data_IF_474377421180
#
_entry.id   IF_474377421180
#
_cell.length_a   1.000
_cell.length_b   1.000
_cell.length_c   1.000
_cell.angle_alpha   90.00
_cell.angle_beta   90.00
_cell.angle_gamma   90.00
#
_symmetry.space_group_name_H-M   'P 1'
#
loop_
_entity.id
_entity.type
_entity.pdbx_description
1 polymer ?
#
# COMPACT_ATOMS: atom_id res chain seq x y z
N UNK A 1 25.80 9.44 -20.59
CA UNK A 1 26.06 8.22 -21.46
C UNK A 1 25.94 8.75 -22.86
N UNK A 2 27.42 8.93 -23.82
CA UNK A 2 27.38 8.48 -25.39
C UNK A 2 26.54 7.27 -25.97
N UNK A 3 25.99 8.37 -27.16
CA UNK A 3 25.27 7.26 -27.92
C UNK A 3 26.32 6.37 -28.70
N UNK A 4 26.10 5.05 -28.91
CA UNK A 4 26.48 4.05 -29.47
C UNK A 4 26.53 4.14 -31.34
N UNK A 5 27.46 4.12 -31.83
CA UNK A 5 27.43 4.14 -33.34
C UNK A 5 27.60 3.33 -33.81
N UNK A 6 27.35 2.37 -34.84
CA UNK A 6 27.71 1.13 -35.52
C UNK A 6 27.79 1.51 -36.98
N UNK A 7 28.60 1.31 -37.67
CA UNK A 7 28.94 1.95 -39.28
C UNK A 7 29.18 0.80 -40.31
N UNK A 8 28.19 0.37 -41.25
CA UNK A 8 28.46 -0.21 -42.37
C UNK A 8 28.74 -0.12 -43.50
N UNK A 9 30.06 -0.35 -44.15
CA UNK A 9 30.29 0.02 -45.27
C UNK A 9 31.25 -0.91 -46.16
N UNK A 10 31.20 -1.30 -47.32
CA UNK A 10 31.89 -2.49 -47.98
C UNK A 10 33.36 -1.74 -48.19
N UNK A 11 33.11 -0.36 -48.70
CA UNK A 11 34.21 0.53 -49.26
C UNK A 11 35.38 1.07 -47.90
N UNK A 12 36.57 0.02 -48.01
CA UNK A 12 37.19 0.29 -46.24
C UNK A 12 37.61 2.49 -46.67
N UNK A 13 37.53 2.84 -47.83
CA UNK A 13 38.05 4.40 -47.67
C UNK A 13 36.71 5.36 -46.84
N UNK A 14 35.68 4.75 -47.51
CA UNK A 14 34.36 5.70 -46.59
C UNK A 14 33.84 4.92 -45.40
N UNK A 15 34.15 3.49 -44.94
CA UNK A 15 34.51 3.04 -43.84
C UNK A 15 35.45 4.09 -42.67
N UNK A 16 36.59 4.27 -43.25
CA UNK A 16 37.64 4.90 -42.47
C UNK A 16 37.36 6.31 -42.16
N UNK A 17 36.52 7.24 -43.36
CA UNK A 17 36.26 8.48 -43.62
C UNK A 17 35.04 8.54 -43.08
N UNK A 18 33.76 7.95 -42.82
CA UNK A 18 32.66 7.62 -41.54
C UNK A 18 33.21 7.26 -39.93
N UNK A 19 34.22 6.53 -39.74
CA UNK A 19 34.66 6.25 -38.73
C UNK A 19 35.47 7.80 -38.04
N UNK A 20 35.70 7.86 -39.14
CA UNK A 20 37.14 9.35 -38.58
C UNK A 20 36.08 10.88 -38.63
N UNK A 21 34.50 10.65 -38.71
CA UNK A 21 33.64 11.80 -38.63
C UNK A 21 33.86 12.22 -36.93
N UNK A 22 33.74 13.44 -36.62
CA UNK A 22 33.65 14.08 -35.13
C UNK A 22 32.81 13.69 -33.70
N UNK A 23 32.07 12.52 -34.29
CA UNK A 23 31.32 11.56 -33.17
C UNK A 23 31.33 12.89 -32.28
N UNK A 24 32.12 12.67 -31.42
CA UNK A 24 31.98 13.31 -29.99
C UNK A 24 31.70 14.29 -29.77
N UNK A 25 31.44 15.72 -30.74
CA UNK A 25 30.83 17.02 -30.36
C UNK A 25 29.23 16.20 -30.65
N UNK A 26 28.81 15.56 -30.96
CA UNK A 26 27.32 14.91 -30.57
C UNK A 26 27.28 13.93 -29.73
N UNK A 27 27.92 13.83 -28.73
CA UNK A 27 27.72 12.84 -27.34
C UNK A 27 27.36 11.04 -28.21
N UNK A 28 28.33 10.82 -29.21
CA UNK A 28 28.41 9.91 -29.91
C UNK A 28 29.47 9.03 -29.53
N UNK A 29 29.57 7.71 -29.86
CA UNK A 29 31.10 7.19 -29.12
C UNK A 29 30.82 5.58 -30.91
N UNK A 30 31.81 5.31 -31.44
CA UNK A 30 31.59 4.14 -32.85
C UNK A 30 32.06 3.38 -31.79
N UNK A 31 31.16 2.04 -31.88
CA UNK A 31 31.42 1.11 -30.79
C UNK A 31 31.84 -0.17 -32.03
N UNK A 32 31.83 -0.02 -33.39
CA UNK A 32 32.55 -0.86 -34.07
C UNK A 32 32.06 -0.10 -35.61
N UNK A 33 32.88 -1.21 -36.66
CA UNK A 33 32.18 -0.97 -38.00
C UNK A 33 32.53 -2.16 -38.64
N UNK A 34 31.97 -2.70 -39.61
CA UNK A 34 32.03 -3.82 -40.48
C UNK A 34 31.66 -3.99 -42.18
N UNK A 35 31.97 -4.58 -42.57
CA UNK A 35 32.31 -4.46 -44.31
C UNK A 35 31.26 -5.06 -44.52
N UNK A 36 29.89 -6.13 -44.50
CA UNK A 36 29.18 -6.40 -44.43
C UNK A 36 28.07 -6.82 -43.30
N UNK A 37 26.73 -7.21 -44.09
CA UNK A 37 25.50 -6.77 -43.47
C UNK A 37 25.59 -7.90 -42.21
N UNK A 38 25.74 -9.34 -41.55
CA UNK A 38 26.04 -10.14 -41.72
C UNK A 38 27.24 -10.04 -40.42
N UNK A 39 28.75 -9.61 -40.45
CA UNK A 39 28.83 -9.16 -39.53
C UNK A 39 28.74 -8.12 -38.96
N UNK A 40 28.15 -7.09 -39.60
CA UNK A 40 26.66 -5.92 -38.88
C UNK A 40 25.94 -6.22 -38.10
N UNK A 41 25.02 -7.45 -38.26
CA UNK A 41 24.38 -7.97 -37.24
C UNK A 41 25.12 -8.61 -35.98
N UNK A 42 26.36 -9.33 -35.72
CA UNK A 42 26.91 -9.82 -34.74
C UNK A 42 27.57 -8.54 -34.15
N UNK A 43 28.20 -7.62 -34.68
CA UNK A 43 28.17 -6.33 -33.98
C UNK A 43 27.13 -5.62 -33.39
N UNK A 44 25.88 -5.55 -33.83
CA UNK A 44 25.15 -4.61 -33.76
C UNK A 44 24.24 -5.59 -32.30
N UNK A 45 24.36 -7.03 -32.34
CA UNK A 45 23.68 -7.77 -31.11
C UNK A 45 24.69 -7.60 -29.79
N UNK A 46 26.00 -7.89 -29.75
CA UNK A 46 27.19 -7.51 -29.20
C UNK A 46 27.13 -6.15 -28.54
N UNK A 47 26.67 -5.27 -28.99
CA UNK A 47 27.11 -3.30 -28.78
C UNK A 47 26.01 -2.97 -28.72
N UNK A 48 24.89 -3.19 -28.67
CA UNK A 48 23.01 -2.71 -28.85
C UNK A 48 23.67 -1.25 -29.14
N UNK A 49 23.82 -0.79 -30.51
CA UNK A 49 23.96 0.78 -31.10
C UNK A 49 22.44 1.25 -30.81
N UNK A 50 22.44 2.61 -30.52
CA UNK A 50 22.05 3.92 -30.42
C UNK A 50 21.03 4.05 -32.09
N UNK A 51 22.18 3.87 -32.81
CA UNK A 51 23.15 4.77 -34.13
C UNK A 51 23.53 3.44 -35.03
N UNK A 52 23.37 3.58 -36.11
CA UNK A 52 23.46 2.57 -37.39
C UNK A 52 23.67 3.71 -38.36
N UNK A 53 25.05 3.95 -39.03
CA UNK A 53 25.03 4.14 -40.58
C UNK A 53 25.05 2.60 -41.29
N UNK A 54 24.45 2.60 -42.24
CA UNK A 54 24.59 1.60 -43.21
C UNK A 54 24.87 1.90 -44.70
N UNK A 55 26.20 1.23 -45.21
CA UNK A 55 25.92 1.57 -46.83
C UNK A 55 24.57 0.03 -47.21
N UNK A 56 23.50 1.05 -48.78
CA UNK A 56 22.81 -0.07 -49.14
C UNK A 56 22.98 -1.03 -49.36
N UNK A 57 24.31 -1.38 -50.47
CA UNK A 57 24.95 -2.17 -51.43
C UNK A 57 26.08 -2.56 -50.68
N UNK A 58 25.95 -3.88 -50.05
CA UNK A 58 27.18 -4.56 -49.71
C UNK A 58 26.99 -6.08 -49.93
N UNK A 59 28.16 -6.94 -50.22
CA UNK A 59 28.24 -8.19 -50.26
C UNK A 59 27.59 -9.14 -49.28
N UNK A 60 26.97 -10.31 -49.83
CA UNK A 60 26.16 -11.05 -49.05
C UNK A 60 24.50 -10.28 -48.93
N UNK A 61 24.88 -9.39 -47.76
CA UNK A 61 23.95 -8.98 -46.98
C UNK A 61 23.54 -7.62 -47.23
N UNK A 62 22.61 -6.84 -48.01
CA UNK A 62 22.72 -5.71 -47.96
C UNK A 62 21.93 -4.84 -46.76
N UNK A 63 22.11 -3.65 -46.58
CA UNK A 63 21.59 -2.56 -45.93
C UNK A 63 20.09 -2.77 -45.48
N UNK A 64 19.82 -2.57 -46.58
CA UNK A 64 17.96 -3.09 -46.41
C UNK A 64 17.61 -4.03 -45.19
N UNK A 65 17.96 -5.54 -45.93
CA UNK A 65 18.05 -6.47 -45.48
C UNK A 65 18.58 -6.46 -43.67
N UNK A 66 19.78 -5.89 -43.45
CA UNK A 66 20.52 -5.87 -42.42
C UNK A 66 19.64 -4.66 -41.69
N UNK A 67 19.02 -3.80 -42.18
CA UNK A 67 18.28 -2.98 -40.90
C UNK A 67 16.96 -3.36 -40.62
N UNK A 68 16.45 -4.16 -41.72
CA UNK A 68 14.96 -4.99 -41.50
C UNK A 68 15.27 -6.07 -40.04
N UNK A 69 16.14 -6.53 -39.99
CA UNK A 69 16.71 -7.56 -38.79
C UNK A 69 16.59 -7.05 -37.90
N UNK A 70 17.64 -5.70 -37.92
CA UNK A 70 18.07 -5.14 -36.64
C UNK A 70 16.78 -4.81 -36.13
N UNK A 71 15.84 -4.08 -37.11
CA UNK A 71 14.51 -2.94 -36.52
C UNK A 71 13.76 -4.29 -35.76
N UNK A 72 13.66 -5.29 -36.12
CA UNK A 72 12.61 -6.80 -35.16
C UNK A 72 13.29 -7.01 -34.17
N UNK A 73 14.71 -6.84 -34.07
CA UNK A 73 15.38 -7.13 -32.87
C UNK A 73 15.65 -5.71 -31.42
N UNK A 74 15.91 -4.07 -32.49
CA UNK A 74 16.33 -3.29 -31.95
C UNK A 74 15.24 -2.52 -32.14
N UNK A 75 13.70 -2.58 -31.97
CA UNK A 75 13.00 -1.34 -32.74
C UNK A 75 13.19 0.13 -32.51
N UNK A 76 14.32 0.07 -31.56
CA UNK A 76 14.45 1.71 -30.67
C UNK A 76 16.05 2.49 -31.60
N UNK A 77 16.74 1.38 -32.41
CA UNK A 77 17.65 1.44 -32.91
C UNK A 77 17.72 2.21 -33.98
N UNK A 78 18.67 3.59 -34.09
CA UNK A 78 17.98 4.60 -35.22
C UNK A 78 18.88 4.46 -36.49
N UNK A 79 18.80 4.14 -37.78
CA UNK A 79 19.15 3.84 -39.00
C UNK A 79 19.16 4.90 -39.97
N UNK A 80 20.24 5.14 -40.12
CA UNK A 80 20.33 6.12 -41.56
C UNK A 80 21.05 4.98 -42.69
N UNK A 81 20.69 5.07 -43.61
CA UNK A 81 21.25 4.56 -45.04
C UNK A 81 21.79 5.13 -45.65
N UNK A 82 22.73 4.94 -46.49
CA UNK A 82 24.19 5.29 -47.45
C UNK A 82 23.71 4.46 -48.87
N UNK A 83 23.88 5.63 -50.05
CA UNK A 83 23.60 4.94 -50.99
C UNK A 83 24.06 6.05 -52.33
N UNK A 84 24.65 4.90 -53.31
CA UNK A 84 25.09 6.35 -54.27
C UNK A 84 24.02 5.87 -55.52
N UNK A 85 22.83 5.52 -54.95
CA UNK A 85 22.03 5.42 -56.39
C UNK A 85 20.75 6.51 -55.78
N UNK A 86 19.78 7.37 -56.59
CA UNK A 86 18.67 8.02 -56.76
C UNK A 86 17.76 6.79 -56.73
N UNK A 87 17.29 6.05 -56.55
CA UNK A 87 16.15 5.01 -56.76
C UNK A 87 15.32 5.04 -55.81
N UNK A 88 14.38 5.21 -55.93
CA UNK A 88 13.30 5.54 -55.42
C UNK A 88 12.50 4.34 -54.79
N UNK A 89 12.81 3.34 -55.52
CA UNK A 89 12.12 1.74 -54.47
C UNK A 89 12.91 1.38 -53.42
N UNK A 90 14.50 2.07 -53.37
CA UNK A 90 15.34 1.77 -51.94
C UNK A 90 14.61 2.88 -51.36
N UNK A 91 14.23 3.95 -51.39
CA UNK A 91 13.66 5.04 -50.12
C UNK A 91 12.05 4.35 -49.50
N UNK A 92 11.57 3.95 -50.93
CA UNK A 92 10.19 3.27 -50.55
C UNK A 92 10.21 1.68 -49.70
N UNK A 93 11.40 1.20 -49.63
CA UNK A 93 11.65 -0.02 -48.74
C UNK A 93 12.21 0.38 -47.52
N UNK A 94 13.11 1.46 -47.39
CA UNK A 94 13.63 2.06 -46.23
C UNK A 94 12.32 2.45 -45.29
N UNK A 95 11.56 3.52 -45.91
CA UNK A 95 10.55 3.92 -45.22
C UNK A 95 9.52 2.49 -44.54
N UNK A 96 9.38 1.34 -45.17
CA UNK A 96 8.63 0.83 -44.60
C UNK A 96 9.26 -0.30 -43.27
N UNK A 97 10.47 -0.08 -43.90
CA UNK A 97 11.48 -0.64 -42.76
C UNK A 97 11.66 -0.04 -41.18
N UNK A 98 11.14 1.06 -41.38
CA UNK A 98 11.16 2.12 -40.12
C UNK A 98 12.32 2.89 -39.81
N UNK A 99 13.16 3.13 -40.92
CA UNK A 99 14.45 3.86 -41.40
C UNK A 99 14.67 5.28 -40.83
N UNK A 100 15.20 5.89 -39.86
CA UNK A 100 14.58 6.99 -39.74
C UNK A 100 15.73 8.31 -40.59
N UNK A 101 16.25 7.97 -41.51
CA UNK A 101 16.89 8.64 -42.76
C UNK A 101 17.82 7.86 -43.53
N UNK A 102 18.05 8.57 -44.91
CA UNK A 102 18.60 8.44 -46.11
C UNK A 102 19.27 9.69 -46.64
N UNK A 103 20.37 8.88 -46.72
CA UNK A 103 21.79 9.99 -47.45
C UNK A 103 22.10 9.27 -48.82
N UNK A 104 22.34 10.70 -49.54
CA UNK A 104 22.86 10.07 -50.93
C UNK A 104 24.72 10.36 -50.96
N UNK A 105 25.25 9.37 -51.55
CA UNK A 105 26.63 9.18 -51.76
C UNK A 105 26.67 10.25 -53.66
N UNK A 106 28.54 11.06 -53.31
CA UNK A 106 28.85 11.30 -51.96
C UNK A 106 28.62 11.64 -50.66
N UNK A 107 28.69 11.14 -49.59
CA UNK A 107 28.39 11.67 -48.09
C UNK A 107 28.59 13.31 -48.54
N UNK A 108 27.72 14.61 -48.22
CA UNK A 108 28.09 15.90 -47.77
C UNK A 108 28.40 15.87 -46.32
N UNK A 109 29.19 16.45 -45.79
CA UNK A 109 29.36 16.65 -44.15
C UNK A 109 28.67 17.82 -43.75
N UNK A 110 27.62 18.58 -44.30
CA UNK A 110 27.20 19.26 -44.04
C UNK A 110 25.72 18.68 -44.01
N UNK A 111 25.35 17.76 -44.49
CA UNK A 111 24.02 17.06 -44.77
C UNK A 111 24.19 16.15 -43.15
N UNK A 112 25.32 15.60 -43.23
CA UNK A 112 26.00 14.44 -42.26
C UNK A 112 25.25 14.98 -40.62
N UNK A 113 26.12 16.28 -41.01
CA UNK A 113 25.89 17.08 -39.43
C UNK A 113 25.04 17.52 -38.87
N UNK A 114 24.08 17.85 -40.14
CA UNK A 114 22.45 18.37 -39.68
C UNK A 114 21.46 16.99 -39.44
N UNK A 115 21.52 16.21 -40.39
CA UNK A 115 21.25 14.17 -39.71
C UNK A 115 21.76 13.50 -38.36
N UNK A 116 22.74 13.92 -38.31
CA UNK A 116 23.37 13.12 -36.97
C UNK A 116 22.64 14.17 -35.63
N UNK A 117 22.81 15.58 -35.94
CA UNK A 117 22.31 16.78 -34.62
C UNK A 117 20.72 15.61 -34.50
N UNK A 118 19.90 16.27 -35.51
CA UNK A 118 18.36 15.72 -35.55
C UNK A 118 18.80 14.36 -34.88
N UNK A 119 19.37 13.12 -35.53
CA UNK A 119 18.56 11.95 -34.53
C UNK A 119 19.35 12.20 -33.22
N UNK A 120 20.61 12.32 -32.97
CA UNK A 120 20.93 12.51 -31.66
C UNK A 120 19.53 13.15 -30.85
N UNK A 121 19.37 14.40 -31.27
CA UNK A 121 17.90 14.82 -30.21
C UNK A 121 16.47 14.42 -30.12
N UNK A 122 16.35 13.54 -31.20
CA UNK A 122 15.15 12.70 -31.04
C UNK A 122 15.32 11.23 -30.01
N UNK A 123 16.72 11.03 -30.29
CA UNK A 123 17.14 9.66 -29.06
C UNK A 123 16.96 10.45 -27.72
N UNK A 124 18.08 11.36 -27.35
CA UNK A 124 17.62 12.07 -26.54
C UNK A 124 16.08 12.23 -25.55
N UNK A 125 15.34 12.74 -26.39
CA UNK A 125 14.33 13.43 -26.00
C UNK A 125 13.64 11.98 -25.91
N UNK A 126 13.55 10.80 -26.38
CA UNK A 126 12.83 9.66 -26.09
C UNK A 126 13.47 9.36 -25.47
N UNK A 127 15.07 8.99 -24.37
CA UNK A 127 15.25 8.41 -23.70
C UNK A 127 14.99 9.37 -22.19
N UNK A 128 14.73 11.05 -22.62
CA UNK A 128 14.16 11.72 -21.17
C UNK A 128 12.77 10.92 -20.89
N UNK A 129 11.89 11.28 -21.89
CA UNK A 129 10.51 10.53 -21.83
C UNK A 129 10.30 9.09 -20.62
N UNK A 130 11.21 8.38 -21.74
CA UNK A 130 10.95 6.55 -20.89
C UNK A 130 11.88 7.16 -19.51
N UNK A 131 12.76 8.20 -19.32
CA UNK A 131 12.97 7.98 -18.02
C UNK A 131 12.45 8.94 -16.82
N UNK A 132 11.59 9.99 -17.23
CA UNK A 132 10.52 10.49 -16.83
C UNK A 132 9.25 10.17 -16.27
N UNK A 133 8.59 9.12 -17.71
CA UNK A 133 7.69 8.11 -17.10
C UNK A 133 7.96 7.25 -16.09
N UNK A 134 9.47 6.30 -15.93
CA UNK A 134 10.10 5.48 -15.09
C UNK A 134 10.24 6.05 -13.53
N UNK A 135 10.63 7.36 -13.89
CA UNK A 135 10.60 7.96 -12.42
C UNK A 135 9.41 8.09 -12.07
N UNK A 136 8.46 8.57 -12.51
CA UNK A 136 6.76 9.00 -12.13
C UNK A 136 5.99 7.73 -11.68
N UNK A 137 6.53 6.70 -12.47
CA UNK A 137 5.88 5.50 -11.90
C UNK A 137 6.50 4.79 -10.58
N UNK A 138 7.58 4.76 -10.27
CA UNK A 138 8.38 4.25 -9.36
C UNK A 138 7.32 5.43 -7.66
N UNK A 139 7.70 6.56 -8.46
CA UNK A 139 7.08 7.43 -7.21
C UNK A 139 5.63 7.26 -6.90
N UNK A 140 5.02 6.89 -7.82
CA UNK A 140 3.61 6.85 -7.67
C UNK A 140 4.07 5.34 -7.26
N UNK A 141 4.36 4.44 -7.24
CA UNK A 141 4.00 3.15 -6.39
C UNK A 141 4.80 2.86 -5.38
N UNK A 142 5.42 4.30 -4.55
CA UNK A 142 5.88 4.25 -3.27
C UNK A 142 5.05 5.10 -2.54
N UNK A 143 3.83 6.04 -3.44
CA UNK A 143 3.40 7.08 -2.53
C UNK A 143 1.91 6.26 -2.45
N UNK A 144 1.66 5.08 -3.20
CA UNK A 144 -0.01 4.73 -3.06
C UNK A 144 0.12 3.99 -2.41
N UNK A 145 0.80 3.46 -1.73
CA UNK A 145 0.50 2.37 -0.33
C UNK A 145 0.05 3.60 1.39
N UNK A 146 0.71 5.06 1.63
CA UNK A 146 0.78 5.66 1.99
C UNK A 146 -0.89 6.77 1.90
N UNK A 147 -1.13 6.36 0.32
CA UNK A 147 -2.45 7.49 0.16
C UNK A 147 -3.46 6.35 0.49
N UNK A 148 -3.48 5.25 0.55
CA UNK A 148 -4.06 3.96 0.93
C UNK A 148 -4.52 3.80 1.92
N UNK A 149 -3.18 3.47 3.00
CA UNK A 149 -3.30 3.73 4.59
C UNK A 149 -3.56 4.69 5.13
N UNK A 150 -3.53 5.81 4.45
CA UNK A 150 -4.65 7.46 4.92
C UNK A 150 -6.13 6.53 4.45
N UNK A 151 -6.46 6.75 3.25
CA UNK A 151 -8.00 6.62 3.49
C UNK A 151 -9.15 5.55 3.94
N UNK A 152 -8.08 4.19 4.22
CA UNK A 152 -8.27 3.40 5.25
C UNK A 152 -8.77 3.84 6.85
N UNK A 153 -7.59 4.71 7.51
CA UNK A 153 -7.40 5.11 8.67
C UNK A 153 -8.69 6.07 8.25
N UNK A 154 -8.98 7.17 7.83
CA UNK A 154 -10.33 7.89 7.32
C UNK A 154 -11.72 7.24 7.30
N UNK A 155 -11.44 5.75 6.66
CA UNK A 155 -12.98 4.97 6.90
C UNK A 155 -12.83 4.74 8.64
N UNK A 156 -12.09 4.27 8.85
CA UNK A 156 -11.76 3.47 10.00
C UNK A 156 -12.66 4.47 11.22
N UNK A 157 -12.12 5.90 11.33
CA UNK A 157 -12.27 6.66 12.42
C UNK A 157 -13.57 8.16 11.68
N UNK A 158 -14.36 7.91 10.67
CA UNK A 158 -15.03 8.16 9.77
C UNK A 158 -14.78 9.54 9.68
N UNK A 159 -13.49 9.81 9.20
CA UNK A 159 -13.03 11.36 9.05
C UNK A 159 -13.91 12.33 7.77
N UNK A 160 -14.65 11.49 7.05
CA UNK A 160 -15.64 11.93 5.57
C UNK A 160 -16.54 13.05 6.18
N UNK A 161 -16.41 14.02 5.56
CA UNK A 161 -17.33 14.63 5.09
C UNK A 161 -18.34 14.83 3.92
N UNK A 162 -17.95 13.92 3.46
CA UNK A 162 -18.95 13.81 2.24
C UNK A 162 -19.07 12.46 1.48
N UNK A 163 -19.68 11.48 1.28
CA UNK A 163 -19.72 10.45 0.97
C UNK A 163 -19.73 9.94 -0.58
N UNK A 164 -20.08 11.16 -1.21
CA UNK A 164 -19.74 11.02 -2.74
C UNK A 164 -18.01 11.59 -3.05
N UNK A 165 -17.50 12.04 -2.17
CA UNK A 165 -16.03 12.27 -1.99
C UNK A 165 -14.84 11.13 -1.82
N UNK A 166 -15.55 10.07 -0.89
CA UNK A 166 -15.44 8.76 -0.50
C UNK A 166 -15.43 7.64 -1.61
N UNK A 167 -16.01 7.89 -2.39
CA UNK A 167 -16.47 6.64 -3.50
C UNK A 167 -15.43 7.02 -4.57
N UNK A 168 -15.06 8.26 -4.81
CA UNK A 168 -14.31 8.79 -5.99
C UNK A 168 -12.82 8.23 -5.47
N UNK A 169 -12.38 8.58 -4.13
CA UNK A 169 -11.66 8.05 -3.76
C UNK A 169 -11.26 6.52 -3.85
N UNK A 170 -11.96 5.88 -3.27
CA UNK A 170 -12.06 4.17 -3.24
C UNK A 170 -11.60 3.76 -4.96
N UNK A 171 -12.57 4.26 -5.20
CA UNK A 171 -12.68 3.78 -6.73
C UNK A 171 -10.88 4.13 -7.37
N UNK A 172 -10.45 5.53 -7.01
CA UNK A 172 -9.08 5.57 -7.61
C UNK A 172 -7.99 5.20 -6.93
N UNK A 173 -7.99 4.41 -5.90
CA UNK A 173 -7.26 3.77 -5.45
C UNK A 173 -7.53 2.15 -5.58
N UNK A 174 -8.56 1.99 -6.46
CA UNK A 174 -8.81 0.28 -6.15
C UNK A 174 -9.08 -0.16 -4.94
N UNK A 175 -9.50 0.28 -4.07
CA UNK A 175 -10.37 -0.44 -2.57
C UNK A 175 -11.51 -0.77 -3.02
N UNK A 176 -11.98 -2.08 -2.72
CA UNK A 176 -13.53 -2.53 -2.78
C UNK A 176 -13.72 -3.44 -1.59
N UNK A 177 -15.36 -2.53 -0.96
CA UNK A 177 -15.86 -3.33 0.05
C UNK A 177 -16.89 -3.37 -0.26
N UNK A 178 -17.53 -4.86 -0.41
CA UNK A 178 -18.42 -5.13 -1.10
C UNK A 178 -18.91 -5.62 0.10
N UNK A 179 -18.78 -6.20 1.40
CA UNK A 179 -19.00 -6.68 2.15
C UNK A 179 -17.81 -7.00 3.40
N UNK A 180 -18.19 -6.40 4.41
CA UNK A 180 -16.97 -6.38 5.55
C UNK A 180 -17.02 -6.84 6.71
N UNK A 181 -16.27 -7.49 7.45
CA UNK A 181 -16.33 -7.60 8.77
C UNK A 181 -15.21 -6.46 9.06
N UNK A 182 -15.18 -6.04 10.59
CA UNK A 182 -14.05 -5.73 11.56
C UNK A 182 -13.64 -6.11 12.39
N UNK A 183 -12.88 -6.90 12.60
CA UNK A 183 -11.62 -7.29 13.39
C UNK A 183 -10.98 -6.14 14.31
N UNK A 184 -11.05 -6.18 15.46
CA UNK A 184 -9.81 -5.40 16.42
C UNK A 184 -9.42 -6.60 17.31
N UNK A 185 -8.18 -6.18 17.57
CA UNK A 185 -6.79 -7.57 18.23
C UNK A 185 -6.13 -6.42 18.95
N UNK A 186 -6.72 -6.98 20.58
CA UNK A 186 -5.38 -6.23 21.78
C UNK A 186 -4.32 -7.06 21.98
N UNK A 187 -3.37 -7.11 22.42
CA UNK A 187 -2.49 -7.46 23.25
C UNK A 187 -2.89 -7.73 24.99
N UNK A 188 -3.40 -8.61 25.10
CA UNK A 188 -3.78 -8.79 26.80
C UNK A 188 -2.54 -9.21 28.04
N UNK A 189 -1.63 -9.71 27.32
CA UNK A 189 -0.33 -10.15 28.77
C UNK A 189 0.89 -10.34 27.47
N UNK A 190 1.90 -9.49 27.76
CA UNK A 190 3.06 -9.88 27.12
C UNK A 190 3.81 -10.74 28.03
N UNK A 191 4.20 -11.92 27.04
CA UNK A 191 5.12 -12.64 27.58
C UNK A 191 6.39 -12.83 28.75
N UNK A 192 6.11 -13.09 29.50
CA UNK A 192 7.82 -12.98 30.35
C UNK A 192 8.66 -13.22 29.82
N UNK A 193 9.15 -13.42 28.77
CA UNK A 193 10.06 -14.20 27.62
C UNK A 193 10.60 -13.40 27.02
N UNK A 194 11.40 -13.53 26.25
CA UNK A 194 12.18 -13.78 25.12
C UNK A 194 12.17 -12.20 24.21
N UNK A 195 10.51 -11.42 23.98
CA UNK A 195 9.85 -10.39 23.33
C UNK A 195 10.51 -9.50 23.82
N UNK A 196 11.10 -9.55 25.26
CA UNK A 196 11.26 -7.69 25.33
C UNK A 196 12.20 -7.42 25.04
N UNK A 197 13.58 -8.02 24.20
CA UNK A 197 14.68 -7.45 22.95
C UNK A 197 14.34 -7.38 22.01
N UNK A 198 12.66 -7.72 21.44
CA UNK A 198 12.20 -6.58 20.27
C UNK A 198 11.98 -5.14 20.16
N UNK A 199 12.26 -5.01 19.07
CA UNK A 199 12.06 -3.35 19.06
C UNK A 199 10.71 -2.93 18.60
N UNK A 200 9.68 -2.21 19.79
CA UNK A 200 8.57 -2.17 19.53
C UNK A 200 7.58 -2.58 18.06
N UNK A 201 8.53 -1.77 17.61
CA UNK A 201 8.23 -1.74 16.15
C UNK A 201 7.86 -3.01 15.40
N UNK A 202 8.97 -3.88 15.92
CA UNK A 202 9.21 -5.31 14.60
C UNK A 202 8.13 -6.08 15.66
N UNK A 203 8.22 -5.92 16.59
CA UNK A 203 6.48 -7.22 17.01
C UNK A 203 5.28 -6.64 16.95
N UNK A 204 4.86 -5.05 16.37
CA UNK A 204 3.80 -4.58 15.84
C UNK A 204 3.63 -5.43 14.72
N UNK A 205 4.74 -5.29 13.68
CA UNK A 205 5.03 -6.13 12.50
C UNK A 205 4.39 -7.44 12.44
N UNK A 206 5.21 -8.18 13.27
CA UNK A 206 5.35 -9.21 13.27
C UNK A 206 3.54 -9.59 13.45
N UNK A 207 2.93 -9.23 14.17
CA UNK A 207 1.32 -9.95 14.98
C UNK A 207 0.47 -9.58 13.66
N UNK A 208 0.83 -7.87 13.26
CA UNK A 208 0.20 -7.77 12.25
C UNK A 208 0.29 -8.29 10.76
N UNK A 209 1.39 -9.19 10.51
CA UNK A 209 1.44 -10.03 9.95
C UNK A 209 0.97 -11.33 9.63
N UNK A 210 1.27 -11.90 10.69
CA UNK A 210 0.44 -13.10 11.13
C UNK A 210 -1.31 -12.95 10.87
N UNK A 211 -1.97 -11.54 11.46
CA UNK A 211 -3.32 -11.73 11.26
C UNK A 211 -3.84 -11.54 10.03
N UNK A 212 -2.72 -10.74 9.29
CA UNK A 212 -3.01 -10.70 7.73
C UNK A 212 -3.24 -11.63 6.50
N UNK A 213 -2.01 -12.82 7.11
CA UNK A 213 -1.76 -14.04 6.17
C UNK A 213 -2.99 -14.97 7.03
N UNK A 214 -3.65 -15.38 8.11
CA UNK A 214 -4.64 -15.62 8.27
C UNK A 214 -6.06 -15.20 8.10
N UNK A 215 -6.28 -14.24 8.38
CA UNK A 215 -7.65 -13.49 7.71
C UNK A 215 -7.52 -13.49 6.16
N UNK A 216 -6.74 -13.14 5.50
CA UNK A 216 -6.68 -13.61 3.89
C UNK A 216 -6.60 -14.55 3.49
N UNK A 217 -6.96 -15.88 3.93
CA UNK A 217 -6.77 -17.55 3.46
C UNK A 217 -8.35 -17.40 3.48
N UNK A 218 -9.36 -17.09 3.99
CA UNK A 218 -10.84 -16.94 3.97
C UNK A 218 -11.69 -16.04 3.38
N UNK A 219 -10.53 -14.86 2.66
CA UNK A 219 -11.33 -13.39 2.81
C UNK A 219 -10.96 -13.09 0.98
N UNK A 220 -11.41 -12.32 0.44
CA UNK A 220 -10.89 -11.50 -0.94
C UNK A 220 -9.85 -10.66 -0.85
N UNK A 221 -9.97 -10.01 0.57
CA UNK A 221 -8.88 -8.28 0.49
C UNK A 221 -8.72 -8.27 1.98
N UNK A 222 -7.96 -8.45 2.72
CA UNK A 222 -7.43 -7.53 4.41
C UNK A 222 -6.78 -6.17 4.06
N UNK A 223 -7.57 -5.34 4.94
CA UNK A 223 -6.95 -3.60 5.01
C UNK A 223 -6.80 -3.76 6.55
N UNK A 224 -5.07 -3.48 6.88
CA UNK A 224 -4.71 -3.37 7.90
C UNK A 224 -4.98 -1.85 8.58
N UNK A 225 -4.41 -1.52 9.56
CA UNK A 225 -4.38 0.11 10.56
C UNK A 225 -3.82 -0.27 12.12
N UNK A 226 -2.71 0.58 12.40
CA UNK A 226 -2.28 0.04 14.07
C UNK A 226 -3.18 1.20 14.23
N UNK A 227 -3.43 0.76 15.78
CA UNK A 227 -4.13 2.23 16.42
C UNK A 227 -3.40 2.10 17.90
N UNK A 228 -3.72 2.73 18.28
CA UNK A 228 -2.32 3.44 20.21
C UNK A 228 -2.55 2.12 21.10
N UNK A 229 -4.11 1.25 20.76
CA UNK A 229 -4.46 0.30 21.77
C UNK A 229 -4.30 -1.07 20.78
N UNK A 230 -4.34 -1.24 19.54
CA UNK A 230 -4.22 -2.77 19.25
C UNK A 230 -4.45 -2.38 17.69
N UNK A 231 -4.65 -3.52 16.77
CA UNK A 231 -4.91 -3.61 15.77
C UNK A 231 -6.09 -3.96 15.02
N UNK A 232 -6.30 -3.32 13.99
CA UNK A 232 -7.34 -3.02 13.34
C UNK A 232 -7.27 -3.85 11.78
N UNK A 233 -8.33 -4.83 11.61
CA UNK A 233 -8.53 -5.47 10.22
C UNK A 233 -9.70 -5.10 9.52
N UNK A 234 -9.69 -4.79 8.60
CA UNK A 234 -10.99 -4.90 7.62
C UNK A 234 -11.11 -5.95 6.72
N UNK A 235 -11.80 -6.96 6.84
CA UNK A 235 -11.88 -8.47 6.28
C UNK A 235 -13.41 -7.89 5.11
N UNK A 236 -12.67 -8.28 3.77
CA UNK A 236 -13.25 -8.27 2.67
C UNK A 236 -14.05 -9.50 2.24
N UNK A 237 -15.25 -9.60 2.31
CA UNK A 237 -16.02 -10.55 1.27
C UNK A 237 -17.00 -10.66 0.10
N UNK A 238 -17.07 -11.45 -0.76
CA UNK A 238 -17.99 -11.56 -1.37
C UNK A 238 -18.93 -11.54 -1.13
N UNK A 239 -19.92 -10.09 -1.98
CA UNK A 239 -21.36 -9.74 -1.54
C UNK A 239 -21.76 -11.10 -1.74
N UNK A 240 -22.36 -12.71 -2.34
CA UNK A 240 -22.51 -13.33 -2.32
C UNK A 240 -22.69 -14.35 -1.16
N UNK A 241 -21.94 -13.98 -0.34
CA UNK A 241 -21.47 -14.78 1.51
C UNK A 241 -22.93 -14.15 1.85
N UNK A 242 -23.57 -15.24 2.78
CA UNK A 242 -24.26 -14.67 4.01
C UNK A 242 -23.10 -13.84 5.24
N UNK A 243 -24.15 -13.02 5.94
CA UNK A 243 -23.11 -12.33 6.43
C UNK A 243 -22.32 -13.25 7.60
N UNK A 244 -23.27 -14.32 8.31
CA UNK A 244 -22.90 -14.71 9.42
C UNK A 244 -21.44 -16.02 9.24
N UNK A 245 -21.48 -16.19 8.05
CA UNK A 245 -20.43 -17.14 7.15
C UNK A 245 -19.12 -15.75 7.38
N UNK A 246 -19.44 -14.66 6.70
CA UNK A 246 -18.19 -14.10 7.00
C UNK A 246 -17.97 -14.01 8.37
N UNK A 247 -18.34 -13.79 9.71
CA UNK A 247 -17.85 -13.55 10.93
C UNK A 247 -17.89 -14.83 11.25
N UNK A 248 -18.24 -16.10 10.93
CA UNK A 248 -17.36 -17.30 11.64
C UNK A 248 -16.20 -17.80 10.78
N UNK A 249 -16.08 -17.26 9.53
CA UNK A 249 -14.85 -17.24 9.13
C UNK A 249 -13.54 -16.51 9.80
N UNK A 250 -14.17 -15.60 10.32
CA UNK A 250 -13.52 -14.52 11.06
C UNK A 250 -13.04 -14.89 12.27
N UNK A 251 -13.94 -16.13 12.70
CA UNK A 251 -13.30 -16.45 14.23
C UNK A 251 -12.44 -17.66 14.00
N UNK A 252 -13.15 -18.31 13.29
CA UNK A 252 -11.71 -19.47 12.91
C UNK A 252 -10.70 -19.39 12.82
N UNK A 253 -10.30 -17.82 12.10
CA UNK A 253 -8.84 -17.38 11.70
C UNK A 253 -8.70 -16.49 12.62
N UNK A 254 -9.60 -16.37 13.97
CA UNK A 254 -9.05 -15.64 15.04
C UNK A 254 -8.52 -16.65 15.74
N UNK A 255 -9.29 -17.99 15.69
CA UNK A 255 -8.84 -18.95 16.91
C UNK A 255 -7.58 -19.78 16.55
N UNK A 256 -7.15 -19.82 15.12
CA UNK A 256 -5.44 -19.51 14.65
C UNK A 256 -4.89 -18.74 14.77
N UNK A 257 -4.72 -17.83 14.53
CA UNK A 257 -4.10 -16.82 15.10
C UNK A 257 -3.38 -17.07 16.95
N UNK A 258 -4.52 -16.56 17.59
CA UNK A 258 -4.34 -17.02 18.54
C UNK A 258 -3.00 -18.33 19.10
N UNK A 259 -3.19 -19.51 18.55
CA UNK A 259 -2.27 -20.67 18.65
C UNK A 259 -1.12 -19.79 18.39
N UNK A 260 -0.63 -19.67 17.01
CA UNK A 260 0.37 -19.33 16.74
C UNK A 260 0.80 -18.22 17.51
N UNK A 261 0.15 -16.68 17.82
CA UNK A 261 0.72 -16.13 18.57
C UNK A 261 1.40 -15.99 19.83
N UNK A 262 0.71 -17.08 20.79
CA UNK A 262 0.92 -17.66 21.36
C UNK A 262 2.21 -18.43 21.80
N UNK A 263 2.59 -19.29 20.26
CA UNK A 263 3.51 -20.52 20.14
C UNK A 263 4.54 -19.38 19.76
N UNK A 264 4.30 -18.10 19.32
CA UNK A 264 5.66 -17.33 18.97
C UNK A 264 6.22 -16.49 19.82
N UNK A 265 5.28 -15.56 20.36
CA UNK A 265 5.63 -14.34 21.35
C UNK A 265 5.11 -14.75 22.81
N UNK A 266 4.61 -15.79 22.90
CA UNK A 266 3.86 -16.42 24.58
C UNK A 266 3.40 -15.08 25.26
N UNK A 267 2.70 -14.67 24.04
CA UNK A 267 1.71 -13.70 24.62
C UNK A 267 0.26 -14.18 24.39
N UNK A 268 -0.64 -13.53 25.08
CA UNK A 268 -1.84 -13.71 24.88
C UNK A 268 -2.38 -12.46 24.10
N UNK A 269 -3.39 -12.63 22.99
CA UNK A 269 -4.36 -11.99 21.71
C UNK A 269 -5.91 -11.78 22.55
N UNK A 270 -6.56 -10.81 22.71
CA UNK A 270 -8.01 -10.56 22.55
C UNK A 270 -8.64 -10.29 21.15
N UNK A 271 -9.98 -10.95 20.49
CA UNK A 271 -10.10 -10.40 19.33
C UNK A 271 -11.72 -10.15 19.23
N UNK A 272 -12.03 -8.63 19.21
CA UNK A 272 -13.41 -8.36 19.02
C UNK A 272 -13.75 -8.67 17.71
N UNK A 273 -15.09 -8.67 16.80
CA UNK A 273 -15.39 -8.94 15.58
C UNK A 273 -16.68 -8.34 15.55
N UNK A 274 -17.04 -7.33 14.64
CA UNK A 274 -18.26 -6.63 14.38
C UNK A 274 -19.17 -7.79 13.42
N UNK A 275 -20.30 -6.97 13.30
CA UNK A 275 -21.24 -7.54 12.52
C UNK A 275 -21.16 -7.81 11.13
N UNK A 276 -21.52 -8.32 10.32
CA UNK A 276 -21.29 -8.53 8.84
C UNK A 276 -22.00 -6.89 8.34
N UNK A 277 -21.23 -5.93 7.33
CA UNK A 277 -22.07 -4.88 6.82
C UNK A 277 -21.43 -4.80 5.60
N UNK A 278 -22.63 -4.56 4.68
CA UNK A 278 -22.38 -4.43 3.12
C UNK A 278 -22.17 -3.14 2.34
N UNK A 279 -22.09 -1.71 3.46
CA UNK A 279 -22.11 -0.48 3.23
C UNK A 279 -20.36 -0.27 3.51
N UNK A 280 -19.86 0.78 2.72
CA UNK A 280 -18.31 0.76 3.00
C UNK A 280 -18.57 2.08 3.64
N UNK A 281 -19.59 3.29 4.07
CA UNK A 281 -19.74 3.77 5.05
C UNK A 281 -19.74 3.44 6.83
N UNK A 282 -19.91 2.57 6.56
CA UNK A 282 -20.58 1.49 8.04
C UNK A 282 -19.10 1.24 8.57
N UNK A 283 -17.74 1.49 8.10
CA UNK A 283 -16.76 0.87 8.54
C UNK A 283 -16.55 1.38 10.26
N UNK A 284 -16.73 2.95 10.03
CA UNK A 284 -16.70 3.65 11.40
C UNK A 284 -17.58 2.85 12.45
N UNK A 285 -18.64 2.01 11.97
CA UNK A 285 -20.12 1.64 13.11
C UNK A 285 -19.39 -0.19 13.04
N UNK A 286 -19.10 -0.67 12.29
CA UNK A 286 -17.89 -1.88 12.51
C UNK A 286 -16.98 -1.52 13.29
N UNK A 287 -15.94 -1.21 13.47
CA UNK A 287 -15.06 -0.75 14.26
C UNK A 287 -15.20 -0.48 15.51
N UNK A 288 -16.12 0.56 16.29
CA UNK A 288 -16.79 0.72 17.44
C UNK A 288 -17.03 -0.46 17.98
N UNK A 289 -18.30 -1.08 16.74
CA UNK A 289 -18.78 -2.68 17.62
C UNK A 289 -17.65 -3.58 18.09
N UNK A 290 -16.11 -3.98 17.17
CA UNK A 290 -15.64 -5.06 17.04
C UNK A 290 -14.53 -4.13 18.44
N UNK A 291 -13.95 -3.01 18.95
CA UNK A 291 -13.64 -2.38 19.79
C UNK A 291 -14.23 -3.06 20.96
N UNK A 292 -16.05 -2.28 20.94
CA UNK A 292 -16.58 -2.72 22.08
C UNK A 292 -16.29 -4.11 22.68
N UNK A 293 -16.33 -5.09 21.26
CA UNK A 293 -16.52 -6.74 21.57
C UNK A 293 -15.09 -6.74 22.14
N UNK A 294 -14.12 -6.34 22.16
CA UNK A 294 -13.08 -6.81 21.97
C UNK A 294 -12.15 -6.16 23.91
N UNK A 295 -13.23 -5.24 24.11
CA UNK A 295 -12.44 -4.08 25.67
C UNK A 295 -13.72 -5.55 26.67
N UNK A 296 -14.65 -6.09 26.37
CA UNK A 296 -15.70 -7.28 27.30
C UNK A 296 -14.84 -8.40 27.72
N UNK A 297 -14.13 -8.52 26.33
CA UNK A 297 -12.95 -10.10 26.23
C UNK A 297 -12.14 -9.48 27.40
N UNK A 298 -11.67 -8.05 27.31
CA UNK A 298 -10.64 -7.97 28.39
C UNK A 298 -11.48 -7.09 29.76
N UNK A 299 -12.46 -7.39 30.03
CA UNK A 299 -13.12 -7.36 31.25
C UNK A 299 -13.18 -8.79 31.86
N UNK A 300 -14.07 -9.76 31.24
CA UNK A 300 -14.28 -10.85 31.44
C UNK A 300 -12.98 -11.93 32.17
N UNK A 301 -11.63 -11.15 32.60
CA UNK A 301 -10.53 -11.43 32.74
C UNK A 301 -9.90 -13.45 32.69
N UNK A 302 -10.11 -13.67 30.99
CA UNK A 302 -9.65 -14.09 30.35
C UNK A 302 -8.68 -13.78 29.22
N UNK A 303 -7.69 -14.28 29.75
CA UNK A 303 -6.42 -14.08 29.34
C UNK A 303 -6.58 -13.89 27.49
N UNK A 304 -6.91 -14.65 26.94
CA UNK A 304 -7.24 -14.99 25.19
C UNK A 304 -8.54 -15.17 25.05
N UNK A 305 -9.61 -14.37 24.23
CA UNK A 305 -11.21 -14.04 23.99
C UNK A 305 -11.11 -13.98 22.69
N UNK A 306 -12.14 -14.39 21.88
CA UNK A 306 -12.75 -13.92 20.97
C UNK A 306 -14.15 -13.71 20.68
N UNK A 307 -14.99 -12.36 21.26
CA UNK A 307 -16.21 -12.23 20.97
C UNK A 307 -16.80 -11.51 19.58
N UNK A 308 -17.98 -12.10 19.25
CA UNK A 308 -18.98 -11.24 18.72
C UNK A 308 -19.29 -10.20 19.09
N UNK A 309 -19.84 -9.10 18.03
CA UNK A 309 -20.37 -7.98 19.00
C UNK A 309 -22.38 -8.75 19.07
N UNK A 310 -22.76 -9.69 18.73
CA UNK A 310 -23.77 -10.29 18.55
C UNK A 310 -23.75 -10.55 20.31
N UNK A 311 -23.08 -10.81 20.38
CA UNK A 311 -22.70 -11.50 21.92
C UNK A 311 -22.77 -10.36 23.14
N UNK A 312 -22.18 -9.20 22.87
CA UNK A 312 -22.03 -7.96 23.56
C UNK A 312 -23.80 -7.44 23.58
N UNK A 313 -24.41 -7.48 22.47
CA UNK A 313 -26.17 -7.09 21.80
C UNK A 313 -26.78 -8.00 23.00
N UNK A 314 -26.29 -8.60 23.05
CA UNK A 314 -27.13 -9.71 24.08
C UNK A 314 -27.24 -9.84 25.62
N UNK A 315 -26.08 -9.43 25.83
CA UNK A 315 -25.91 -8.77 27.06
C UNK A 315 -26.44 -7.59 27.56
N UNK A 316 -26.27 -6.48 26.57
CA UNK A 316 -26.53 -5.46 27.29
C UNK A 316 -28.22 -5.27 26.80
N UNK A 317 -28.99 -5.98 26.26
CA UNK A 317 -30.26 -6.22 26.88
C UNK A 317 -30.70 -6.46 28.40
N UNK A 318 -29.87 -6.99 29.02
CA UNK A 318 -29.74 -7.58 30.34
C UNK A 318 -28.94 -6.34 31.65
N UNK A 319 -28.82 -5.19 30.69
CA UNK A 319 -27.89 -4.22 31.79
C UNK A 319 -28.96 -3.55 32.25
N UNK A 320 -28.04 -2.95 33.66
CA UNK A 320 -28.92 -2.03 34.39
C UNK A 320 -29.15 -0.85 34.05
N UNK A 321 -30.27 -0.17 33.49
CA UNK A 321 -30.46 1.01 33.16
C UNK A 321 -30.04 2.27 33.67
N UNK A 322 -28.59 2.68 33.73
CA UNK A 322 -28.49 3.99 34.30
C UNK A 322 -28.92 5.19 33.42
N UNK A 323 -29.83 6.03 33.71
CA UNK A 323 -29.90 7.55 33.30
C UNK A 323 -29.55 8.11 32.94
N UNK A 324 -29.81 9.13 31.35
CA UNK A 324 -28.28 10.44 31.39
C UNK A 324 -28.29 11.35 32.82
N UNK A 325 -29.50 11.08 33.47
CA UNK A 325 -29.64 12.34 34.95
C UNK A 325 -28.97 11.67 35.68
N UNK A 326 -28.83 10.54 36.47
CA UNK A 326 -28.01 10.00 37.01
C UNK A 326 -26.63 9.79 36.76
N UNK A 327 -26.29 9.67 35.58
CA UNK A 327 -25.09 9.90 35.09
C UNK A 327 -24.56 11.07 35.20
N UNK A 328 -25.21 12.33 34.72
CA UNK A 328 -24.48 13.88 35.40
C UNK A 328 -24.64 14.26 36.47
N UNK A 329 -25.62 13.92 37.32
CA UNK A 329 -25.79 13.94 38.86
C UNK A 329 -24.16 13.48 39.68
N UNK A 330 -23.76 11.94 39.27
CA UNK A 330 -22.72 11.31 39.61
C UNK A 330 -21.35 11.88 39.15
N UNK A 331 -21.37 12.09 38.08
CA UNK A 331 -19.71 12.67 37.37
C UNK A 331 -20.03 14.22 38.11
N UNK A 332 -20.72 15.18 38.21
CA UNK A 332 -21.06 16.74 38.55
C UNK A 332 -20.29 16.66 40.15
N UNK A 333 -20.91 15.58 41.26
CA UNK A 333 -20.15 15.25 42.28
C UNK A 333 -18.66 14.82 42.45
N UNK A 334 -18.26 14.00 41.20
CA UNK A 334 -16.82 13.33 41.44
C UNK A 334 -16.10 14.38 40.97
N UNK A 335 -16.53 15.63 40.14
CA UNK A 335 -15.96 16.62 39.59
C UNK A 335 -15.39 17.26 40.32
N UNK A 336 -16.63 17.63 41.79
CA UNK A 336 -16.59 18.57 42.85
C UNK A 336 -15.49 18.12 43.94
N UNK A 337 -15.45 17.15 43.59
CA UNK A 337 -14.26 16.30 44.89
C UNK A 337 -15.47 15.79 45.96
N UNK A 338 -16.54 15.48 46.21
CA UNK A 338 -17.92 15.32 46.57
C UNK A 338 -17.70 13.47 47.06
N UNK A 339 -16.61 12.74 47.80
CA UNK A 339 -16.45 11.59 47.47
C UNK A 339 -17.38 10.50 48.09
N UNK A 340 -17.88 11.23 49.23
CA UNK A 340 -18.33 10.52 49.96
C UNK A 340 -20.31 10.44 49.59
N UNK A 341 -20.69 12.11 49.03
CA UNK A 341 -21.90 12.12 48.30
C UNK A 341 -21.73 10.94 47.13
N UNK A 342 -20.76 10.55 46.07
CA UNK A 342 -20.44 9.99 45.32
C UNK A 342 -20.76 8.73 45.19
N UNK A 343 -20.08 8.45 46.82
CA UNK A 343 -20.37 6.95 46.90
C UNK A 343 -21.81 6.41 47.59
N UNK A 344 -22.21 7.41 48.29
CA UNK A 344 -23.75 7.02 48.36
C UNK A 344 -24.59 7.08 47.65
N UNK A 345 -24.43 7.82 45.83
CA UNK A 345 -25.18 8.15 45.14
C UNK A 345 -24.62 6.51 44.05
N UNK A 346 -23.55 6.71 43.86
CA UNK A 346 -23.20 5.03 43.16
C UNK A 346 -24.24 3.83 44.07
N UNK A 347 -23.89 3.57 45.19
CA UNK A 347 -24.73 2.96 45.82
C UNK A 347 -25.97 2.71 45.69
N UNK A 348 -26.83 4.10 45.12
CA UNK A 348 -28.37 3.59 45.14
C UNK A 348 -29.01 3.86 43.82
N UNK A 349 -27.34 3.56 42.78
CA UNK A 349 -27.51 3.22 41.60
C UNK A 349 -27.86 1.99 41.48
N UNK A 350 -27.15 0.93 42.07
CA UNK A 350 -26.98 -0.26 42.36
C UNK A 350 -27.52 -0.87 43.24
N UNK A 351 -28.96 -0.51 43.51
CA UNK A 351 -29.18 -0.92 44.78
C UNK A 351 -30.30 -1.58 44.01
N UNK A 352 -30.56 -3.15 44.24
CA UNK A 352 -31.78 -3.87 43.62
C UNK A 352 -31.16 -4.68 42.44
N UNK A 353 -30.03 -4.60 42.10
CA UNK A 353 -29.17 -5.21 40.89
C UNK A 353 -28.73 -6.87 41.76
N UNK A 354 -29.46 -7.62 41.67
CA UNK A 354 -28.90 -9.01 41.88
C UNK A 354 -27.72 -9.55 41.40
N UNK A 355 -27.38 -9.69 40.27
CA UNK A 355 -26.63 -9.84 39.67
C UNK A 355 -25.27 -9.23 39.43
N UNK A 356 -24.05 -10.03 39.84
CA UNK A 356 -22.87 -9.15 39.95
C UNK A 356 -22.30 -8.63 38.67
N UNK A 357 -22.52 -9.30 37.74
CA UNK A 357 -22.06 -9.19 36.15
C UNK A 357 -22.45 -8.24 35.72
N UNK A 358 -23.51 -7.94 35.48
CA UNK A 358 -24.29 -7.02 35.59
C UNK A 358 -24.13 -5.81 35.91
N UNK A 359 -23.79 -5.60 37.18
CA UNK A 359 -23.24 -4.62 38.45
C UNK A 359 -21.93 -4.09 37.84
N UNK A 360 -20.87 -5.23 37.67
CA UNK A 360 -19.81 -4.62 37.22
C UNK A 360 -19.52 -3.96 35.92
N UNK A 361 -20.48 -4.53 34.94
CA UNK A 361 -20.79 -3.91 33.61
C UNK A 361 -21.19 -2.48 33.96
N UNK A 362 -21.82 -2.44 34.35
CA UNK A 362 -22.61 -1.17 34.61
C UNK A 362 -21.43 0.07 35.34
N UNK A 363 -21.04 -0.78 36.33
CA UNK A 363 -20.13 0.44 37.59
C UNK A 363 -18.53 0.97 36.37
N UNK A 364 -18.21 -0.02 35.39
CA UNK A 364 -16.98 -0.08 34.29
C UNK A 364 -17.74 1.43 33.47
N UNK A 365 -19.10 0.77 32.57
CA UNK A 365 -19.37 2.09 31.93
C UNK A 365 -19.37 3.17 32.73
N UNK A 366 -19.94 3.51 33.32
CA UNK A 366 -19.49 4.56 34.53
C UNK A 366 -18.53 5.26 34.86
N UNK A 367 -17.82 4.49 34.88
CA UNK A 367 -15.99 4.77 35.42
C UNK A 367 -15.46 5.41 33.75
N UNK A 368 -15.82 4.79 32.88
CA UNK A 368 -15.04 4.84 31.55
C UNK A 368 -15.84 6.19 31.18
N UNK A 369 -17.18 6.53 31.40
CA UNK A 369 -17.76 7.82 30.73
C UNK A 369 -18.06 8.72 31.77
N UNK A 370 -16.99 8.40 33.40
CA UNK A 370 -16.79 9.73 33.91
C UNK A 370 -15.27 10.06 33.81
N UNK A 371 -14.29 9.19 33.29
CA UNK A 371 -12.75 10.00 32.77
C UNK A 371 -13.56 10.13 31.39
N UNK A 372 -14.20 9.82 30.34
CA UNK A 372 -14.39 11.05 29.15
C UNK A 372 -15.21 12.27 29.77
N UNK A 373 -16.05 12.47 30.51
CA UNK A 373 -16.14 13.98 30.90
C UNK A 373 -15.37 14.55 32.17
N UNK A 374 -14.29 14.06 32.78
CA UNK A 374 -13.70 14.77 33.03
C UNK A 374 -12.22 14.80 32.27
N UNK A 375 -12.02 14.36 31.41
CA UNK A 375 -11.01 14.80 30.35
C UNK A 375 -11.08 15.31 29.58
N UNK A 376 -12.37 16.06 29.35
CA UNK A 376 -12.68 17.64 28.48
C UNK A 376 -12.22 18.38 29.55
N UNK A 377 -11.96 18.36 30.88
CA UNK A 377 -11.92 19.74 31.95
C UNK A 377 -10.56 20.03 32.53
N UNK A 378 -9.20 19.74 32.31
CA UNK A 378 -8.68 20.14 32.55
C UNK A 378 -7.17 18.93 33.73
N UNK A 379 -5.93 19.60 33.38
CA UNK A 379 -4.67 19.40 34.31
C UNK A 379 -5.47 18.76 35.83
N UNK A 380 -6.20 19.03 36.27
CA UNK A 380 -6.35 18.49 38.28
C UNK A 380 -6.23 17.00 37.90
N UNK A 381 -6.63 16.38 36.79
CA UNK A 381 -7.42 14.79 36.56
C UNK A 381 -5.73 13.66 36.87
N UNK A 382 -4.65 14.34 36.36
CA UNK A 382 -3.49 13.41 36.68
C UNK A 382 -3.47 13.17 38.31
N UNK A 383 -3.64 14.03 39.64
CA UNK A 383 -3.64 14.07 40.82
C UNK A 383 -4.67 13.14 40.82
N UNK A 384 -5.89 12.60 40.82
CA UNK A 384 -7.25 12.35 41.20
C UNK A 384 -6.78 10.73 40.49
N UNK A 385 -6.39 10.55 39.38
CA UNK A 385 -6.12 9.43 39.04
C UNK A 385 -4.83 8.37 39.53
N UNK A 386 -3.99 9.02 40.26
CA UNK A 386 -2.84 8.83 41.19
C UNK A 386 -3.62 8.19 42.82
N UNK A 387 -4.43 8.84 42.99
CA UNK A 387 -5.48 8.38 44.19
C UNK A 387 -6.60 6.90 44.21
N UNK A 388 -6.92 6.78 42.88
CA UNK A 388 -8.10 6.27 42.42
C UNK A 388 -7.45 4.79 42.64
N UNK A 389 -5.82 4.54 42.66
CA UNK A 389 -5.63 3.02 42.37
C UNK A 389 -5.74 2.67 43.71
N UNK A 390 -5.74 3.18 44.71
CA UNK A 390 -6.37 2.74 46.27
C UNK A 390 -7.54 2.41 46.09
N UNK A 391 -8.67 2.86 45.31
CA UNK A 391 -10.16 2.08 45.56
C UNK A 391 -10.20 1.03 44.59
N UNK A 392 -9.53 0.38 43.87
CA UNK A 392 -9.77 -0.89 43.39
C UNK A 392 -9.35 -2.06 44.55
N UNK A 393 -8.30 -1.63 45.25
CA UNK A 393 -7.84 -2.18 46.68
C UNK A 393 -8.96 -2.73 47.70
N UNK A 394 -10.20 -1.80 47.92
CA UNK A 394 -11.04 -1.76 48.66
C UNK A 394 -12.70 -2.47 47.92
N UNK A 395 -12.27 -3.21 47.10
CA UNK A 395 -13.24 -3.84 46.69
C UNK A 395 -13.06 -5.57 46.56
N UNK A 396 -12.23 -5.59 47.08
CA UNK A 396 -12.14 -7.11 47.20
C UNK A 396 -12.77 -7.45 48.70
#
# INVERSE_FOLDING_TARGET
MDLKVLILDDEYIILDGLCSFPWEMYGCCVVGSAEDGAEGLELAARHHPDIILSDIKMPGMNGLEFSEQVKKESPDTEIILLTGYDNFSFAQQALRIGVCEYLLKPVNFREMHAVIEQVCSRIRLRNKQKKDYSEMRKKYQQTLPMVRSKLISDLIYGRFRDPADMAVRMELLNIRMEQHVFVYARITSAGDGQTADLEPGLYDFVVCNICEEFLRQTSVQVYSETDTLGYCFIVVYPKSMDGRDCVSHCVQACEEIQKNIKDITMGDISFGISLAQTDPYSVNMSYKQAVEACEQCVYMGEDSSILEYTDVADVQMNTWNITEGERKRLFSEVARGNIETARNFAGQIFEGCEDLDVMRYAAMELLISCFQYLGNESQKFRTAVERTSVLTESIE
#
